data_IF_992857163614
#
_entry.id   IF_992857163614
#
_cell.length_a   1.000
_cell.length_b   1.000
_cell.length_c   1.000
_cell.angle_alpha   90.00
_cell.angle_beta   90.00
_cell.angle_gamma   90.00
#
_symmetry.space_group_name_H-M   'P 1'
#
loop_
_entity.id
_entity.type
_entity.pdbx_description
1 polymer ?
#
# COMPACT_ATOMS: atom_id res chain seq x y z
N UNK A 1 -3.80 -11.68 32.65
CA UNK A 1 -5.41 -12.06 31.99
C UNK A 1 -5.90 -11.51 31.19
N UNK A 2 -6.10 -12.32 29.73
CA UNK A 2 -6.68 -11.77 28.62
C UNK A 2 -6.85 -12.79 27.64
N UNK A 3 -8.30 -12.68 26.77
CA UNK A 3 -8.98 -11.82 26.56
C UNK A 3 -10.12 -12.26 26.09
N UNK A 4 -11.33 -11.34 25.02
CA UNK A 4 -11.99 -11.45 23.97
C UNK A 4 -12.94 -10.79 23.91
N UNK A 5 -12.50 -9.06 23.81
CA UNK A 5 -13.37 -8.48 23.14
C UNK A 5 -13.45 -8.21 21.32
N UNK A 6 -14.43 -9.44 21.06
CA UNK A 6 -15.10 -9.05 20.27
C UNK A 6 -14.56 -8.36 19.26
N UNK A 7 -13.88 -9.77 17.85
CA UNK A 7 -13.76 -9.37 16.71
C UNK A 7 -15.10 -9.47 15.86
N UNK A 8 -15.15 -8.22 15.29
CA UNK A 8 -16.60 -8.21 14.64
C UNK A 8 -15.86 -8.68 13.00
N UNK A 9 -17.03 -10.01 13.11
CA UNK A 9 -17.11 -11.35 12.28
C UNK A 9 -17.53 -10.47 11.23
N UNK A 10 -17.04 -9.49 10.40
CA UNK A 10 -18.09 -9.03 9.21
C UNK A 10 -17.23 -9.53 8.10
N UNK A 11 -17.44 -10.65 7.74
CA UNK A 11 -16.92 -11.22 6.45
C UNK A 11 -15.89 -12.62 6.70
N UNK A 12 -17.01 -13.64 7.39
CA UNK A 12 -16.24 -14.91 7.51
C UNK A 12 -17.29 -15.12 6.11
N UNK A 13 -16.48 -15.40 4.74
CA UNK A 13 -16.94 -16.16 3.54
C UNK A 13 -16.27 -17.54 3.05
N UNK A 14 -17.00 -18.21 3.85
CA UNK A 14 -16.78 -19.73 3.53
C UNK A 14 -17.85 -20.61 4.17
N UNK A 15 -19.30 -20.99 3.52
CA UNK A 15 -19.97 -21.73 4.16
C UNK A 15 -19.72 -22.85 3.75
N UNK A 16 -19.54 -23.93 4.51
CA UNK A 16 -20.10 -25.08 4.28
C UNK A 16 -21.05 -25.86 3.94
N UNK A 17 -21.43 -26.35 2.65
CA UNK A 17 -22.65 -26.80 2.15
C UNK A 17 -23.14 -28.04 2.71
N UNK A 18 -24.00 -28.49 3.02
CA UNK A 18 -24.55 -30.02 3.49
C UNK A 18 -24.39 -30.86 2.10
N UNK A 19 -23.82 -31.97 1.91
CA UNK A 19 -23.56 -33.08 0.95
C UNK A 19 -24.83 -32.95 0.15
N UNK A 20 -26.47 -32.74 0.94
CA UNK A 20 -27.37 -32.79 0.12
C UNK A 20 -28.02 -31.77 -0.98
N UNK A 21 -26.96 -30.83 -0.63
CA UNK A 21 -26.80 -29.67 -1.39
C UNK A 21 -26.06 -29.61 -2.98
N UNK A 22 -25.11 -30.42 -2.80
CA UNK A 22 -23.85 -30.45 -4.27
C UNK A 22 -24.68 -31.51 -5.15
N UNK A 23 -25.60 -32.02 -5.72
CA UNK A 23 -26.20 -32.14 -6.70
C UNK A 23 -27.50 -31.20 -7.32
N UNK A 24 -27.67 -30.35 -7.06
CA UNK A 24 -28.53 -29.33 -7.47
C UNK A 24 -27.73 -27.84 -7.83
N UNK A 25 -28.03 -27.71 -9.29
CA UNK A 25 -27.61 -26.61 -9.95
C UNK A 25 -28.84 -25.65 -9.42
N UNK A 26 -28.67 -25.19 -7.93
CA UNK A 26 -29.57 -24.11 -7.08
C UNK A 26 -28.66 -22.83 -7.00
N UNK A 27 -28.90 -21.61 -7.44
CA UNK A 27 -28.56 -20.50 -6.33
C UNK A 27 -28.49 -21.01 -5.17
N UNK A 28 -27.81 -20.62 -4.74
CA UNK A 28 -27.91 -19.96 -2.70
C UNK A 28 -27.54 -19.15 -2.08
N UNK A 29 -28.05 -18.98 -1.48
CA UNK A 29 -27.99 -16.89 -0.67
C UNK A 29 -26.81 -17.71 0.74
N UNK A 30 -25.82 -16.41 1.11
CA UNK A 30 -25.17 -16.92 2.30
C UNK A 30 -26.24 -17.12 3.15
N UNK A 31 -25.99 -17.68 4.43
CA UNK A 31 -26.85 -17.64 5.67
C UNK A 31 -26.93 -16.19 6.53
N UNK A 32 -26.02 -15.36 5.86
CA UNK A 32 -26.30 -13.54 6.06
C UNK A 32 -27.50 -13.24 5.54
N UNK A 33 -26.94 -13.53 4.61
CA UNK A 33 -27.98 -12.92 3.38
C UNK A 33 -29.62 -13.24 3.09
N UNK A 34 -29.44 -14.12 4.12
CA UNK A 34 -31.06 -14.80 4.12
C UNK A 34 -31.50 -13.86 6.01
N UNK A 35 -30.87 -13.76 6.21
CA UNK A 35 -31.02 -12.61 7.70
C UNK A 35 -31.66 -11.16 6.88
N UNK A 36 -32.79 -10.97 7.02
CA UNK A 36 -33.59 -10.11 6.32
C UNK A 36 -32.83 -8.36 6.47
N UNK A 37 -32.39 -7.84 5.71
CA UNK A 37 -32.29 -6.22 5.32
C UNK A 37 -31.37 -6.33 4.76
N UNK A 38 -30.52 -6.62 4.41
CA UNK A 38 -29.16 -6.17 3.07
C UNK A 38 -29.81 -5.85 1.50
N UNK A 39 -29.50 -4.88 1.57
CA UNK A 39 -29.89 -4.15 -0.17
C UNK A 39 -29.19 -4.88 -1.22
N UNK A 40 -28.13 -6.00 -1.25
CA UNK A 40 -27.07 -6.49 -2.45
C UNK A 40 -27.08 -7.94 -1.54
N UNK A 41 -28.16 -8.47 -2.57
CA UNK A 41 -28.40 -9.86 -2.22
C UNK A 41 -26.93 -10.60 -3.03
N UNK A 42 -25.82 -11.72 -2.13
CA UNK A 42 -25.17 -12.04 -2.64
C UNK A 42 -25.60 -13.66 -3.50
N UNK A 43 -25.64 -13.60 -4.89
CA UNK A 43 -25.81 -14.96 -5.10
C UNK A 43 -24.54 -15.90 -4.76
N UNK A 44 -24.63 -17.34 -5.01
CA UNK A 44 -23.34 -18.54 -4.93
C UNK A 44 -24.09 -19.29 -5.61
N UNK A 45 -23.03 -19.46 -6.47
CA UNK A 45 -23.20 -21.23 -7.20
C UNK A 45 -21.97 -21.94 -6.73
N UNK A 46 -22.42 -23.44 -6.38
CA UNK A 46 -21.10 -24.31 -6.34
C UNK A 46 -20.60 -24.82 -7.44
N UNK A 47 -19.58 -24.60 -7.41
CA UNK A 47 -18.36 -25.43 -8.36
C UNK A 47 -18.30 -26.51 -8.64
N UNK A 48 -18.98 -26.99 -9.51
CA UNK A 48 -18.82 -28.43 -9.33
C UNK A 48 -17.27 -28.96 -9.17
N UNK A 49 -16.03 -28.80 -9.75
CA UNK A 49 -14.93 -29.32 -9.84
C UNK A 49 -13.93 -28.74 -8.95
N UNK A 50 -13.95 -27.93 -8.07
CA UNK A 50 -13.40 -27.44 -7.05
C UNK A 50 -13.96 -27.71 -5.30
N UNK A 51 -15.45 -28.37 -5.51
CA UNK A 51 -15.91 -28.82 -4.15
C UNK A 51 -15.33 -27.02 -3.50
N UNK A 52 -15.77 -26.11 -3.41
CA UNK A 52 -15.74 -25.00 -3.29
C UNK A 52 -17.10 -23.94 -3.85
N UNK A 53 -17.45 -23.39 -3.00
CA UNK A 53 -19.10 -22.21 -3.40
C UNK A 53 -17.96 -21.05 -3.79
N UNK A 54 -18.48 -21.11 -5.18
CA UNK A 54 -18.20 -19.53 -5.89
C UNK A 54 -19.11 -18.42 -5.44
N UNK A 55 -18.96 -17.48 -5.55
CA UNK A 55 -20.17 -16.11 -5.41
C UNK A 55 -20.52 -15.91 -7.25
N UNK A 56 -21.83 -15.99 -7.68
CA UNK A 56 -22.02 -15.72 -8.43
C UNK A 56 -21.85 -14.58 -9.12
N UNK A 57 -20.81 -13.85 -9.82
CA UNK A 57 -20.42 -12.20 -9.63
C UNK A 57 -21.76 -11.57 -10.07
N UNK A 58 -21.96 -10.62 -8.67
CA UNK A 58 -22.44 -9.22 -9.50
C UNK A 58 -21.75 -9.02 -10.48
N UNK A 59 -22.56 -8.60 -11.61
CA UNK A 59 -22.16 -8.30 -13.16
C UNK A 59 -21.62 -6.96 -12.92
N UNK A 60 -19.78 -6.86 -12.11
CA UNK A 60 -19.19 -5.74 -12.14
C UNK A 60 -18.22 -5.68 -13.00
N UNK A 61 -18.54 -4.54 -13.40
CA UNK A 61 -17.75 -4.32 -15.00
C UNK A 61 -16.42 -3.34 -14.39
N UNK A 62 -14.96 -3.55 -14.93
CA UNK A 62 -14.44 -2.58 -14.61
C UNK A 62 -13.59 -1.94 -15.78
N UNK A 63 -13.83 -0.54 -15.50
CA UNK A 63 -13.26 0.21 -16.54
C UNK A 63 -11.40 0.01 -16.24
N UNK A 64 -10.75 0.08 -17.04
CA UNK A 64 -8.95 -0.24 -16.33
C UNK A 64 -8.43 0.84 -17.48
N UNK A 65 -7.92 1.59 -16.74
CA UNK A 65 -7.41 2.61 -17.51
C UNK A 65 -5.81 2.61 -16.84
N UNK A 66 -5.03 2.61 -18.39
CA UNK A 66 -3.37 2.52 -17.89
C UNK A 66 -2.42 3.30 -18.53
N UNK A 67 -1.88 4.34 -18.09
CA UNK A 67 -1.18 5.41 -18.46
C UNK A 67 0.56 4.74 -18.33
N UNK A 68 1.00 4.68 -19.69
CA UNK A 68 2.71 4.03 -19.14
C UNK A 68 3.77 4.96 -19.89
N UNK A 69 4.41 5.34 -19.39
CA UNK A 69 6.19 5.71 -19.63
C UNK A 69 6.44 5.01 -21.22
N UNK A 70 6.82 5.09 -22.51
CA UNK A 70 6.82 4.45 -23.52
C UNK A 70 8.21 3.72 -23.51
N UNK A 71 9.18 3.73 -22.52
CA UNK A 71 10.17 2.65 -22.48
C UNK A 71 10.08 1.56 -21.18
N UNK A 72 8.53 1.45 -20.63
CA UNK A 72 7.65 0.69 -20.13
C UNK A 72 6.48 0.07 -20.66
N UNK A 73 6.91 0.23 -21.94
CA UNK A 73 5.41 -0.65 -22.61
C UNK A 73 5.25 -1.99 -22.57
N UNK A 74 6.23 -2.85 -22.52
CA UNK A 74 6.42 -4.13 -22.13
C UNK A 74 5.61 -4.76 -20.59
N UNK A 75 6.07 -3.64 -19.98
CA UNK A 75 5.60 -4.15 -18.48
C UNK A 75 4.21 -3.88 -18.13
N UNK A 76 4.27 -2.60 -19.00
CA UNK A 76 2.14 -2.46 -19.16
C UNK A 76 1.50 -3.28 -19.84
N UNK A 77 2.34 -3.86 -20.69
CA UNK A 77 1.20 -5.15 -21.25
C UNK A 77 1.07 -6.31 -20.90
N UNK A 78 2.36 -6.90 -20.02
CA UNK A 78 2.25 -7.87 -19.64
C UNK A 78 1.75 -7.98 -18.24
N UNK A 79 1.17 -6.53 -17.02
CA UNK A 79 0.17 -5.84 -16.52
C UNK A 79 -0.90 -6.66 -16.40
N UNK A 80 -1.37 -5.83 -17.90
CA UNK A 80 -2.89 -5.73 -17.89
C UNK A 80 -3.39 -6.85 -19.00
N UNK A 81 -2.46 -7.67 -19.45
CA UNK A 81 -2.37 -9.03 -19.59
C UNK A 81 -3.16 -10.13 -18.49
N UNK A 82 -2.19 -9.96 -17.68
CA UNK A 82 -1.74 -10.64 -16.39
C UNK A 82 -3.38 -10.40 -15.48
N UNK A 83 -4.22 -8.46 -14.95
CA UNK A 83 -4.92 -8.10 -14.86
C UNK A 83 -6.26 -8.72 -15.35
N UNK A 84 -6.39 -8.56 -16.69
CA UNK A 84 -7.51 -9.08 -17.55
C UNK A 84 -7.57 -10.49 -17.24
N UNK A 85 -6.84 -11.53 -17.32
CA UNK A 85 -6.80 -12.87 -17.48
C UNK A 85 -7.31 -13.28 -16.18
N UNK A 86 -6.58 -12.49 -14.94
CA UNK A 86 -7.52 -12.95 -13.65
C UNK A 86 -8.38 -12.61 -13.11
N UNK A 87 -8.83 -11.94 -13.60
CA UNK A 87 -10.62 -10.97 -13.54
C UNK A 87 -11.23 -11.79 -14.47
N UNK A 88 -11.08 -12.06 -16.10
CA UNK A 88 -12.16 -13.13 -16.80
C UNK A 88 -12.09 -14.22 -16.25
N UNK A 89 -10.94 -15.15 -15.65
CA UNK A 89 -11.07 -16.05 -14.77
C UNK A 89 -12.32 -16.14 -14.06
N UNK A 90 -12.82 -15.20 -13.23
CA UNK A 90 -14.00 -15.02 -12.45
C UNK A 90 -14.84 -14.21 -13.17
N UNK A 91 -15.10 -14.00 -14.30
CA UNK A 91 -16.14 -13.50 -14.71
C UNK A 91 -16.51 -12.31 -14.97
N UNK A 92 -15.73 -11.60 -14.49
CA UNK A 92 -15.54 -10.05 -14.55
C UNK A 92 -15.15 -9.48 -15.67
N UNK A 93 -16.20 -8.66 -16.30
CA UNK A 93 -16.15 -7.90 -17.53
C UNK A 93 -14.81 -6.76 -16.89
N UNK A 94 -13.65 -6.29 -18.48
CA UNK A 94 -12.99 -5.57 -18.20
C UNK A 94 -12.89 -4.94 -19.79
N UNK A 95 -12.97 -3.38 -19.63
CA UNK A 95 -13.14 -2.04 -20.74
C UNK A 95 -11.62 -2.29 -20.50
N UNK A 96 -10.83 -1.96 -20.99
CA UNK A 96 -9.45 -1.69 -20.94
C UNK A 96 -9.39 -0.47 -22.41
N UNK A 97 -8.19 0.57 -21.55
CA UNK A 97 -7.47 1.32 -22.44
C UNK A 97 -6.10 1.52 -22.11
N UNK A 98 -5.06 1.26 -23.03
CA UNK A 98 -3.70 2.19 -22.41
C UNK A 98 -3.24 3.16 -23.72
N UNK A 99 -2.54 4.14 -22.73
CA UNK A 99 -2.13 5.20 -23.48
C UNK A 99 -0.96 5.41 -23.16
N UNK A 100 -0.28 6.12 -23.91
CA UNK A 100 0.94 6.84 -23.55
C UNK A 100 1.16 8.00 -22.64
N UNK A 101 2.26 7.80 -21.24
CA UNK A 101 2.13 9.17 -20.45
C UNK A 101 1.59 10.51 -21.00
N UNK A 102 2.27 11.30 -22.05
CA UNK A 102 2.48 11.96 -23.20
C UNK A 102 0.80 11.85 -23.75
N UNK A 103 -0.47 11.30 -24.00
CA UNK A 103 -1.43 11.27 -24.44
C UNK A 103 -2.50 11.31 -23.93
N UNK A 104 -2.98 12.67 -23.63
CA UNK A 104 -4.61 12.63 -23.37
C UNK A 104 -5.84 11.89 -23.88
N UNK A 105 -6.54 11.06 -23.11
CA UNK A 105 -7.60 10.79 -23.40
C UNK A 105 -8.44 11.44 -23.88
N UNK A 106 -8.73 10.72 -25.24
CA UNK A 106 -10.17 11.88 -25.86
C UNK A 106 -11.47 11.72 -25.62
N UNK A 107 -12.51 12.14 -25.50
CA UNK A 107 -13.84 11.96 -25.60
C UNK A 107 -14.12 10.96 -26.32
N UNK A 108 -13.90 10.17 -27.42
CA UNK A 108 -14.14 9.02 -28.08
C UNK A 108 -13.42 8.06 -27.81
N UNK A 109 -12.80 7.99 -26.52
CA UNK A 109 -11.85 6.74 -26.28
C UNK A 109 -12.91 6.40 -24.60
N UNK A 110 -13.61 7.43 -24.01
CA UNK A 110 -14.25 7.55 -22.73
C UNK A 110 -15.96 7.07 -23.57
N UNK A 111 -16.32 7.27 -24.30
CA UNK A 111 -17.51 6.82 -25.47
C UNK A 111 -17.09 5.20 -25.81
N UNK A 112 -16.44 4.85 -26.12
CA UNK A 112 -16.04 3.40 -26.51
C UNK A 112 -15.98 2.57 -24.82
N UNK A 113 -14.99 3.12 -24.01
CA UNK A 113 -15.06 2.55 -22.82
C UNK A 113 -16.70 2.21 -22.31
N UNK A 114 -17.51 3.34 -22.62
CA UNK A 114 -19.15 2.96 -22.17
C UNK A 114 -19.78 2.04 -23.17
N UNK A 115 -19.48 1.95 -24.14
CA UNK A 115 -19.90 1.05 -24.66
C UNK A 115 -18.98 -0.11 -25.18
N UNK A 116 -17.83 -0.54 -24.09
CA UNK A 116 -17.65 -2.32 -24.01
C UNK A 116 -18.04 -2.71 -22.46
N UNK A 117 -18.73 -1.48 -21.55
CA UNK A 117 -19.12 -1.34 -20.58
C UNK A 117 -20.54 -1.52 -20.88
N UNK A 118 -21.77 -2.73 -20.52
CA UNK A 118 -23.11 -2.50 -20.79
C UNK A 118 -23.72 -1.09 -19.96
N UNK A 119 -23.87 -0.26 -20.26
CA UNK A 119 -24.67 0.97 -20.04
C UNK A 119 -25.91 0.78 -18.73
N UNK A 120 -26.16 -0.14 -18.59
CA UNK A 120 -26.94 -0.28 -17.57
C UNK A 120 -26.41 -0.92 -16.34
N UNK A 121 -25.10 -1.53 -16.65
CA UNK A 121 -24.66 -2.41 -15.29
C UNK A 121 -23.72 -1.17 -14.66
N UNK A 122 -23.23 -1.54 -13.46
CA UNK A 122 -22.65 -0.72 -12.29
C UNK A 122 -21.39 -1.27 -12.56
N UNK A 123 -20.60 -0.21 -12.75
CA UNK A 123 -18.76 -0.39 -12.99
C UNK A 123 -17.95 0.61 -12.01
N UNK A 124 -16.84 -0.72 -11.98
CA UNK A 124 -15.78 0.57 -11.16
C UNK A 124 -14.79 1.10 -11.98
N UNK A 125 -14.11 2.37 -11.92
CA UNK A 125 -12.85 2.46 -12.61
C UNK A 125 -11.57 2.07 -11.79
N UNK A 126 -10.35 1.60 -12.57
CA UNK A 126 -9.28 1.59 -11.90
C UNK A 126 -8.29 2.09 -12.99
N UNK A 127 -7.62 3.54 -12.30
CA UNK A 127 -6.09 4.06 -13.43
C UNK A 127 -5.24 3.50 -12.79
N UNK A 128 -4.27 2.98 -13.59
CA UNK A 128 -2.81 2.95 -13.26
C UNK A 128 -2.27 3.66 -13.78
N UNK A 129 -1.17 4.54 -13.76
CA UNK A 129 0.08 5.04 -14.15
C UNK A 129 1.05 4.58 -13.84
N UNK A 130 2.23 4.19 -14.88
CA UNK A 130 3.53 3.16 -14.96
C UNK A 130 5.31 4.31 -15.28
N UNK A 131 5.32 4.79 -14.39
CA UNK A 131 6.26 5.73 -14.67
C UNK A 131 7.75 5.77 -13.44
N UNK A 132 8.63 6.33 -13.30
CA UNK A 132 9.10 6.82 -12.50
C UNK A 132 9.81 7.80 -12.06
N UNK A 133 10.13 7.72 -10.81
CA UNK A 133 10.14 9.11 -10.21
C UNK A 133 11.37 9.63 -10.34
N UNK A 134 11.50 11.04 -10.76
CA UNK A 134 13.18 12.06 -11.06
C UNK A 134 13.46 12.35 -9.42
N UNK A 135 14.99 11.97 -9.48
CA UNK A 135 15.56 12.89 -8.21
C UNK A 135 15.54 13.95 -7.77
N UNK A 136 14.99 14.64 -8.59
CA UNK A 136 14.51 16.06 -8.27
C UNK A 136 12.92 16.75 -8.58
N UNK A 137 12.60 15.64 -8.10
CA UNK A 137 10.81 16.03 -7.43
C UNK A 137 10.35 15.52 -8.95
N UNK A 138 8.97 15.18 -8.54
CA UNK A 138 8.43 14.89 -10.28
C UNK A 138 8.54 13.28 -10.35
N UNK A 139 8.17 13.51 -11.37
CA UNK A 139 8.02 11.97 -12.39
C UNK A 139 8.37 12.07 -13.77
N UNK A 140 8.63 11.40 -13.81
CA UNK A 140 9.22 11.21 -15.56
C UNK A 140 8.04 10.79 -16.47
N UNK A 141 8.01 12.20 -17.33
CA UNK A 141 6.40 12.13 -18.18
C UNK A 141 6.78 11.79 -19.76
N UNK A 142 8.71 11.58 -20.25
CA UNK A 142 8.57 11.01 -21.28
C UNK A 142 9.99 10.21 -21.28
N UNK A 143 10.33 9.10 -22.08
CA UNK A 143 11.55 8.37 -21.45
C UNK A 143 12.46 9.31 -21.64
N UNK A 144 13.78 9.14 -21.05
CA UNK A 144 15.17 9.79 -21.43
C UNK A 144 15.27 9.73 -22.17
N UNK A 145 15.17 8.85 -23.50
CA UNK A 145 15.43 8.73 -24.58
C UNK A 145 14.58 9.26 -26.01
N UNK A 146 13.15 9.91 -25.61
CA UNK A 146 13.11 10.99 -25.77
C UNK A 146 13.15 11.85 -26.56
N UNK A 147 13.84 12.63 -27.13
CA UNK A 147 14.46 13.76 -27.47
C UNK A 147 13.78 15.16 -27.88
N UNK A 148 12.65 15.07 -26.95
CA UNK A 148 11.69 16.14 -27.80
C UNK A 148 11.19 17.27 -26.20
N UNK A 149 12.12 16.83 -24.78
CA UNK A 149 12.49 18.17 -24.33
C UNK A 149 11.16 18.61 -23.20
N UNK A 150 10.74 17.50 -22.50
CA UNK A 150 9.57 17.44 -21.14
C UNK A 150 9.70 16.48 -21.30
N UNK A 151 10.98 16.38 -20.15
CA UNK A 151 11.74 15.28 -19.31
C UNK A 151 10.97 15.31 -18.02
N UNK A 152 10.58 16.41 -17.02
CA UNK A 152 10.09 16.26 -15.72
C UNK A 152 9.14 17.36 -15.94
N UNK A 153 7.60 16.25 -14.71
CA UNK A 153 6.51 17.55 -14.53
C UNK A 153 6.60 17.31 -13.28
N UNK A 154 5.74 18.32 -12.75
CA UNK A 154 5.12 18.44 -11.28
C UNK A 154 3.91 17.11 -10.75
N UNK A 155 3.62 16.66 -9.83
CA UNK A 155 2.83 15.92 -9.33
C UNK A 155 1.42 16.22 -9.85
N UNK A 156 0.98 17.35 -9.11
CA UNK A 156 -0.49 17.62 -9.59
C UNK A 156 -0.55 17.76 -11.09
N UNK A 157 0.50 18.29 -11.73
CA UNK A 157 0.35 18.17 -13.50
C UNK A 157 0.01 16.89 -14.18
N UNK A 158 0.83 15.76 -13.59
CA UNK A 158 0.86 14.43 -13.74
C UNK A 158 -0.67 13.78 -13.54
N UNK A 159 -1.08 13.94 -12.59
CA UNK A 159 -2.32 13.75 -12.09
C UNK A 159 -3.44 14.06 -12.82
N UNK A 160 -3.25 15.92 -13.47
CA UNK A 160 -4.19 16.57 -13.91
C UNK A 160 -4.66 15.59 -15.43
N UNK A 161 -3.04 15.81 -16.01
CA UNK A 161 -3.19 14.82 -17.26
C UNK A 161 -3.58 13.01 -17.39
N UNK A 162 -3.94 12.82 -16.58
CA UNK A 162 -3.92 11.33 -16.33
C UNK A 162 -6.03 11.53 -15.78
N UNK A 163 -6.00 12.34 -14.90
CA UNK A 163 -6.83 12.03 -14.77
C UNK A 163 -8.33 13.34 -14.57
N UNK A 164 -8.00 14.71 -15.25
CA UNK A 164 -8.75 15.24 -15.78
C UNK A 164 -9.53 14.69 -16.61
N UNK A 165 -9.46 14.21 -17.77
CA UNK A 165 -10.81 14.20 -18.42
C UNK A 165 -11.07 12.91 -18.38
N UNK A 166 -10.73 12.26 -17.06
CA UNK A 166 -11.20 10.76 -16.67
C UNK A 166 -12.56 10.92 -15.48
N UNK A 167 -12.52 12.83 -15.47
CA UNK A 167 -13.57 12.92 -14.03
C UNK A 167 -15.04 12.51 -14.55
N UNK A 168 -15.91 12.90 -16.11
CA UNK A 168 -16.97 12.19 -15.79
C UNK A 168 -17.54 10.41 -15.43
N UNK A 169 -16.32 9.55 -16.14
CA UNK A 169 -16.31 8.42 -15.75
C UNK A 169 -16.20 8.09 -14.37
N UNK A 170 -15.27 8.74 -13.83
CA UNK A 170 -15.07 8.80 -12.41
C UNK A 170 -16.46 8.83 -11.20
N UNK A 171 -17.19 9.67 -11.73
CA UNK A 171 -18.23 10.35 -11.17
C UNK A 171 -19.33 9.38 -11.30
N UNK A 172 -19.21 9.00 -12.33
CA UNK A 172 -20.41 7.86 -12.99
C UNK A 172 -19.91 6.27 -11.93
N UNK A 173 -18.54 6.03 -11.76
CA UNK A 173 -18.11 4.72 -11.17
C UNK A 173 -18.79 4.18 -9.82
N UNK A 174 -19.11 2.85 -9.28
CA UNK A 174 -19.01 3.20 -7.95
C UNK A 174 -17.87 3.39 -6.98
N UNK A 175 -17.02 2.94 -7.41
CA UNK A 175 -15.71 3.12 -7.10
C UNK A 175 -14.10 4.08 -8.28
N UNK A 176 -13.88 5.35 -7.80
CA UNK A 176 -12.65 5.48 -8.50
C UNK A 176 -11.43 5.53 -7.93
N UNK A 177 -10.47 4.41 -8.45
CA UNK A 177 -9.07 4.31 -7.77
C UNK A 177 -7.72 4.37 -8.49
N UNK A 178 -7.17 5.12 -8.16
CA UNK A 178 -5.72 5.21 -8.42
C UNK A 178 -4.44 4.38 -8.27
N UNK A 179 -3.86 3.84 -8.76
CA UNK A 179 -2.49 2.75 -8.48
C UNK A 179 -1.49 3.34 -9.43
N UNK A 180 -0.59 3.98 -8.73
CA UNK A 180 0.77 4.88 -8.95
C UNK A 180 1.71 3.52 -9.01
N UNK A 181 2.49 2.97 -10.58
CA UNK A 181 3.10 2.41 -10.25
C UNK A 181 4.74 2.84 -10.56
N UNK A 182 4.87 3.85 -10.10
CA UNK A 182 6.00 4.11 -9.83
C UNK A 182 7.05 4.43 -8.81
N UNK A 183 8.55 4.25 -9.05
CA UNK A 183 9.42 4.81 -7.81
C UNK A 183 8.66 5.72 -7.10
N UNK A 184 9.10 5.52 -5.39
CA UNK A 184 8.65 7.09 -4.55
C UNK A 184 10.16 8.25 -3.90
N UNK A 185 10.68 8.13 -5.22
CA UNK A 185 12.11 8.77 -4.14
C UNK A 185 11.47 10.42 -4.06
N UNK A 186 10.60 10.97 -4.93
CA UNK A 186 9.91 12.12 -4.18
C UNK A 186 8.88 12.02 -3.23
N UNK A 187 8.63 11.33 -3.17
CA UNK A 187 7.09 11.15 -2.00
C UNK A 187 7.64 12.20 -0.42
N UNK A 188 9.01 11.50 0.05
CA UNK A 188 9.44 12.44 1.22
C UNK A 188 9.79 13.82 1.01
N UNK A 189 9.95 14.22 -0.23
CA UNK A 189 9.77 15.43 -0.49
C UNK A 189 8.96 16.58 0.27
N UNK A 190 9.32 17.29 0.92
CA UNK A 190 8.32 18.39 1.16
C UNK A 190 7.04 18.86 0.84
N UNK A 191 6.00 18.55 1.41
CA UNK A 191 4.38 19.29 0.21
C UNK A 191 4.50 18.28 -0.74
N UNK A 192 5.21 17.21 -1.10
CA UNK A 192 4.26 16.57 -2.40
C UNK A 192 3.32 15.80 -2.09
N UNK A 193 2.86 14.91 -0.86
CA UNK A 193 1.65 14.07 -0.45
C UNK A 193 0.76 15.23 -0.03
N UNK A 194 1.16 16.28 0.50
CA UNK A 194 0.06 17.67 0.31
C UNK A 194 -0.54 17.96 -0.95
N UNK A 195 0.27 18.16 -2.16
CA UNK A 195 -0.10 18.46 -3.33
C UNK A 195 -0.56 17.63 -4.18
N UNK A 196 -0.08 16.30 -3.71
CA UNK A 196 -1.29 15.15 -4.40
C UNK A 196 -3.03 14.86 -3.30
N UNK A 197 -2.68 14.98 -2.42
CA UNK A 197 -3.94 15.28 -1.63
C UNK A 197 -4.90 15.93 -1.87
N UNK A 198 -4.40 17.34 -1.91
CA UNK A 198 -5.40 18.84 -2.44
C UNK A 198 -5.67 18.81 -3.50
N UNK A 199 -5.12 17.79 -4.91
CA UNK A 199 -5.14 18.02 -5.83
C UNK A 199 -6.56 16.51 -5.97
N UNK A 200 -6.69 15.60 -5.15
CA UNK A 200 -7.56 14.31 -5.63
C UNK A 200 -9.05 15.14 -4.19
N UNK A 201 -8.65 15.66 -3.43
CA UNK A 201 -9.68 15.73 -2.37
C UNK A 201 -11.01 16.59 -3.31
N UNK A 202 -10.96 17.15 -4.00
CA UNK A 202 -12.45 18.14 -4.90
C UNK A 202 -12.55 17.05 -5.92
N UNK A 203 -12.18 15.38 -6.25
CA UNK A 203 -12.16 15.18 -7.41
C UNK A 203 -13.45 14.24 -6.88
N UNK A 204 -13.83 12.79 -7.81
CA UNK A 204 -14.42 11.69 -7.72
C UNK A 204 -13.24 10.56 -7.10
N UNK A 205 -12.08 10.63 -7.29
CA UNK A 205 -11.38 10.01 -7.35
C UNK A 205 -11.18 9.44 -5.16
N UNK A 206 -11.62 8.03 -5.25
CA UNK A 206 -11.85 7.34 -3.66
C UNK A 206 -10.59 6.85 -2.88
N UNK A 207 -9.25 7.05 -4.06
CA UNK A 207 -8.00 6.50 -3.76
C UNK A 207 -6.85 6.69 -4.43
N UNK A 208 -6.07 7.08 -3.64
CA UNK A 208 -4.36 6.45 -4.60
C UNK A 208 -3.51 5.69 -4.05
N UNK A 209 -3.28 4.76 -3.92
CA UNK A 209 -1.74 3.97 -3.72
C UNK A 209 -0.46 4.40 -4.59
N UNK A 210 0.39 5.07 -3.61
CA UNK A 210 1.53 4.75 -3.94
C UNK A 210 2.86 4.34 -3.40
N UNK A 211 3.91 3.57 -4.46
CA UNK A 211 5.30 3.46 -3.70
C UNK A 211 5.80 4.64 -3.16
N UNK A 212 6.54 3.63 -1.56
CA UNK A 212 7.20 4.35 -0.65
C UNK A 212 8.18 4.75 -0.62
N UNK A 213 8.75 3.98 -1.52
CA UNK A 213 10.45 3.63 -1.38
C UNK A 213 11.49 4.00 -2.72
N UNK A 214 12.69 3.95 -2.01
CA UNK A 214 13.68 4.90 -3.41
C UNK A 214 14.41 3.47 -4.37
N UNK A 215 13.66 2.20 -4.40
CA UNK A 215 14.63 1.32 -4.58
C UNK A 215 13.40 -0.03 -5.40
N UNK A 216 12.35 0.79 -6.10
CA UNK A 216 11.50 -0.37 -6.79
C UNK A 216 11.80 -0.05 -8.14
N UNK A 217 11.83 -1.42 -8.95
CA UNK A 217 11.76 -1.56 -10.27
C UNK A 217 9.98 -1.80 -10.64
N UNK A 218 9.60 -0.95 -11.38
CA UNK A 218 8.19 -1.33 -11.90
C UNK A 218 7.41 -3.58 -11.79
N UNK A 219 8.72 -3.99 -12.06
CA UNK A 219 8.08 -5.18 -12.30
C UNK A 219 7.69 -5.88 -10.36
N UNK A 220 8.68 -5.28 -9.44
CA UNK A 220 8.18 -5.80 -8.30
C UNK A 220 7.03 -5.58 -7.95
N UNK A 221 6.41 -4.41 -8.22
CA UNK A 221 5.12 -3.73 -8.00
C UNK A 221 4.45 -4.32 -8.79
N UNK A 222 4.34 -4.80 -9.66
CA UNK A 222 3.47 -4.95 -10.60
C UNK A 222 3.01 -6.46 -10.21
N UNK A 223 3.63 -7.36 -9.14
CA UNK A 223 2.94 -8.57 -9.14
C UNK A 223 2.08 -8.85 -8.00
N UNK A 224 1.82 -7.43 -7.13
CA UNK A 224 0.60 -7.36 -6.35
C UNK A 224 -0.47 -7.14 -6.79
N UNK A 225 -0.49 -6.54 -7.73
CA UNK A 225 -2.04 -5.94 -8.64
C UNK A 225 -2.83 -7.13 -8.80
N UNK A 226 -2.36 -8.23 -9.83
CA UNK A 226 -3.59 -9.61 -9.72
C UNK A 226 -4.56 -9.84 -8.91
N UNK A 227 -3.44 -10.31 -8.10
CA UNK A 227 -4.20 -10.60 -6.22
C UNK A 227 -5.03 -9.64 -6.11
N UNK A 228 -4.70 -7.94 -5.97
CA UNK A 228 -5.30 -6.81 -5.10
C UNK A 228 -6.87 -6.76 -6.13
N UNK A 229 -6.48 -6.94 -7.09
CA UNK A 229 -7.14 -6.60 -7.98
C UNK A 229 -8.67 -7.51 -8.01
N UNK A 230 -8.33 -8.77 -7.88
CA UNK A 230 -9.23 -9.73 -7.44
C UNK A 230 -9.52 -9.76 -6.08
N UNK A 231 -9.42 -8.56 -4.83
CA UNK A 231 -10.19 -8.72 -4.04
C UNK A 231 -11.08 -7.35 -4.01
N UNK A 232 -11.14 -6.40 -4.85
CA UNK A 232 -11.46 -5.59 -4.78
C UNK A 232 -12.86 -5.59 -5.44
N UNK A 233 -12.56 -6.16 -6.97
CA UNK A 233 -13.34 -6.32 -7.90
C UNK A 233 -14.40 -7.56 -8.03
N UNK A 234 -13.50 -8.68 -7.37
CA UNK A 234 -14.38 -9.93 -7.48
C UNK A 234 -15.01 -9.67 -6.06
N UNK A 235 -14.25 -9.82 -5.36
CA UNK A 235 -14.55 -9.60 -3.55
C UNK A 235 -15.17 -8.74 -3.18
N UNK A 236 -14.79 -7.31 -3.87
CA UNK A 236 -15.57 -6.30 -2.96
C UNK A 236 -14.92 -6.02 -1.81
N UNK A 237 -13.89 -6.34 -1.45
CA UNK A 237 -12.98 -6.03 -0.08
C UNK A 237 -13.01 -4.55 0.02
N UNK A 238 -12.76 -4.50 1.78
CA UNK A 238 -12.00 -3.08 1.46
C UNK A 238 -10.71 -2.40 1.45
N UNK A 239 -10.37 -1.77 0.69
CA UNK A 239 -9.38 -1.07 0.11
C UNK A 239 -7.81 -1.45 0.65
N UNK A 240 -8.08 -0.44 1.81
CA UNK A 240 -6.59 -0.73 2.84
C UNK A 240 -6.25 -2.07 3.19
N UNK A 241 -7.19 -3.05 3.59
CA UNK A 241 -7.27 -4.13 4.09
C UNK A 241 -6.67 -5.28 3.06
N UNK A 242 -6.92 -4.75 2.01
CA UNK A 242 -6.72 -6.10 0.72
C UNK A 242 -5.35 -5.66 0.08
N UNK A 243 -5.08 -4.42 0.35
CA UNK A 243 -3.61 -3.94 0.03
C UNK A 243 -3.01 -3.93 0.86
N UNK A 244 -2.93 -4.18 2.44
CA UNK A 244 -2.00 -4.39 3.22
C UNK A 244 -1.97 -5.87 3.88
N UNK A 245 -3.32 -6.82 3.43
CA UNK A 245 -2.91 -8.37 3.26
C UNK A 245 -2.22 -8.59 2.33
N UNK A 246 -2.45 -8.37 0.35
CA UNK A 246 -1.52 -8.98 -0.62
C UNK A 246 0.28 -8.60 -0.47
N UNK A 247 0.11 -6.83 0.36
CA UNK A 247 1.17 -6.07 0.32
C UNK A 247 2.25 -6.90 1.49
N UNK A 248 2.18 -7.10 2.30
CA UNK A 248 2.24 -8.03 3.62
C UNK A 248 2.21 -9.83 3.44
N UNK A 249 2.16 -10.49 2.69
CA UNK A 249 2.05 -11.80 1.98
C UNK A 249 3.47 -11.82 1.05
N UNK A 250 3.49 -10.84 0.24
CA UNK A 250 4.17 -10.98 -0.97
C UNK A 250 5.61 -10.66 -0.32
N UNK A 251 6.82 -11.51 -0.51
CA UNK A 251 7.89 -11.21 0.68
C UNK A 251 8.67 -10.29 -0.89
N UNK A 252 8.45 -10.28 -1.33
CA UNK A 252 9.85 -9.68 -2.53
C UNK A 252 9.53 -7.80 -2.86
N UNK A 253 7.08 -7.59 -3.06
CA UNK A 253 6.85 -6.78 -2.81
C UNK A 253 7.69 -5.87 -1.25
N UNK A 254 7.28 -6.37 -0.13
CA UNK A 254 7.62 -6.15 0.99
C UNK A 254 9.07 -5.79 1.24
N UNK A 255 10.55 -6.72 0.60
CA UNK A 255 11.48 -6.58 0.90
C UNK A 255 11.85 -5.23 0.53
N UNK A 256 11.30 -4.88 -1.01
CA UNK A 256 11.67 -2.79 -1.41
C UNK A 256 10.89 -2.22 -1.63
N UNK A 257 9.56 -2.25 -1.43
CA UNK A 257 8.53 -1.21 -0.97
C UNK A 257 8.15 -1.23 0.51
N UNK A 258 7.80 0.16 0.38
CA UNK A 258 6.96 0.74 1.31
C UNK A 258 5.29 1.41 0.59
N UNK A 259 4.42 1.64 1.10
CA UNK A 259 3.35 2.64 -0.01
C UNK A 259 2.62 3.61 1.31
N UNK A 260 2.36 4.59 0.43
CA UNK A 260 1.25 5.60 0.75
C UNK A 260 -0.05 5.60 0.46
N UNK A 261 -0.68 5.20 1.16
CA UNK A 261 -2.35 5.43 0.83
C UNK A 261 -3.11 6.41 1.56
N UNK A 262 -3.57 7.21 0.31
CA UNK A 262 -5.03 7.92 0.26
C UNK A 262 -6.45 7.35 0.07
N UNK A 263 -7.09 6.69 0.84
CA UNK A 263 -7.82 6.87 0.88
C UNK A 263 -9.18 7.24 2.07
N UNK A 264 -10.71 7.27 1.33
CA UNK A 264 -11.87 7.75 1.88
C UNK A 264 -12.98 6.76 1.74
N UNK A 265 -14.31 6.67 2.25
CA UNK A 265 -15.51 6.44 1.95
C UNK A 265 -15.95 6.83 0.84
N UNK A 266 -16.18 7.70 0.52
CA UNK A 266 -16.82 8.53 -0.26
C UNK A 266 -16.07 10.12 -0.61
N UNK A 267 -16.56 10.70 -1.62
CA UNK A 267 -16.18 11.95 -1.88
C UNK A 267 -16.21 13.03 -1.10
N UNK A 268 -17.17 12.57 0.37
CA UNK A 268 -17.64 14.22 0.83
C UNK A 268 -17.20 13.91 2.09
N UNK A 269 -16.24 12.60 3.20
CA UNK A 269 -15.29 12.42 3.82
C UNK A 269 -13.90 12.82 3.26
N UNK A 270 -13.05 13.32 4.28
CA UNK A 270 -11.69 13.32 4.39
C UNK A 270 -10.68 12.28 4.12
N UNK A 271 -9.88 12.27 3.20
CA UNK A 271 -9.17 11.36 3.13
C UNK A 271 -8.01 11.02 4.23
N UNK A 272 -7.87 9.58 4.58
CA UNK A 272 -7.22 9.25 5.84
C UNK A 272 -5.97 8.74 4.86
N UNK A 273 -4.83 9.22 4.92
CA UNK A 273 -3.45 9.43 4.67
C UNK A 273 -2.78 8.68 5.30
N UNK A 274 -2.33 7.63 4.70
CA UNK A 274 -1.47 6.36 5.51
C UNK A 274 -0.01 6.17 4.85
N UNK A 275 0.74 6.12 5.62
CA UNK A 275 2.67 5.20 5.44
C UNK A 275 2.55 4.11 6.02
N UNK A 276 2.88 3.08 4.96
CA UNK A 276 3.37 1.61 5.64
C UNK A 276 4.38 1.05 5.37
N UNK A 277 5.53 1.20 5.91
CA UNK A 277 6.75 0.36 6.00
C UNK A 277 6.43 -1.19 6.36
N UNK A 278 7.53 -1.84 6.04
CA UNK A 278 8.22 -3.09 5.95
C UNK A 278 9.04 -2.97 7.74
N UNK A 279 8.74 -3.52 8.93
CA UNK A 279 9.54 -3.17 9.75
C UNK A 279 9.81 -4.45 11.11
N UNK A 280 10.20 -5.58 10.23
CA UNK A 280 10.75 -6.69 11.02
C UNK A 280 11.70 -6.07 11.95
N UNK A 281 11.15 -6.30 13.77
CA UNK A 281 11.45 -5.88 14.37
C UNK A 281 12.69 -5.81 14.91
N UNK A 282 13.37 -7.35 14.02
CA UNK A 282 14.97 -7.77 14.40
C UNK A 282 15.74 -7.20 13.91
N UNK A 283 15.29 -6.24 12.35
CA UNK A 283 16.52 -5.30 11.74
C UNK A 283 15.70 -4.00 11.68
N UNK A 284 14.37 -3.32 11.31
CA UNK A 284 13.57 -2.48 11.50
C UNK A 284 12.68 -1.94 12.18
N UNK A 285 13.08 -1.69 13.77
CA UNK A 285 12.31 -1.37 14.48
C UNK A 285 11.84 -0.21 14.43
N UNK A 286 10.60 0.13 14.35
CA UNK A 286 9.55 1.20 13.89
C UNK A 286 9.94 1.51 11.89
N UNK A 287 10.37 0.78 11.52
CA UNK A 287 11.03 0.66 10.27
C UNK A 287 12.03 1.80 10.27
N UNK A 288 12.71 2.14 11.05
CA UNK A 288 13.69 3.03 11.34
C UNK A 288 15.04 1.74 10.90
N UNK A 289 16.25 1.99 9.46
CA UNK A 289 16.91 1.32 9.26
C UNK A 289 18.37 1.39 10.49
N UNK A 290 18.91 0.47 10.49
CA UNK A 290 19.92 -0.17 11.26
C UNK A 290 21.21 -0.03 10.57
N UNK A 291 22.18 0.40 11.30
CA UNK A 291 23.73 0.27 10.25
C UNK A 291 24.51 -1.23 10.05
N UNK A 292 24.40 -0.88 9.53
CA UNK A 292 25.12 -2.72 8.44
C UNK A 292 26.14 -3.30 9.63
N UNK A 293 25.91 -4.42 9.98
CA UNK A 293 26.75 -5.00 10.97
C UNK A 293 27.78 -5.10 10.08
N UNK A 294 29.11 -5.21 9.21
CA UNK A 294 29.87 -5.43 8.34
C UNK A 294 30.40 -3.91 8.94
N UNK A 295 29.81 -2.80 8.76
CA UNK A 295 30.28 -1.43 8.89
C UNK A 295 30.63 -0.94 10.10
N UNK A 296 29.80 -1.71 11.28
CA UNK A 296 30.25 -1.81 12.77
C UNK A 296 31.31 -1.95 13.23
N UNK A 297 31.36 -3.49 13.04
CA UNK A 297 32.54 -4.65 13.38
C UNK A 297 33.68 -4.38 12.41
N UNK A 298 33.55 -4.28 11.33
CA UNK A 298 34.64 -4.44 10.09
C UNK A 298 34.42 -5.98 10.47
N UNK A 299 33.75 -7.16 10.84
CA UNK A 299 33.96 -8.41 10.38
C UNK A 299 33.39 -8.96 8.89
N UNK A 300 33.86 -9.91 8.39
CA UNK A 300 34.18 -10.76 6.99
C UNK A 300 32.65 -11.34 7.18
N UNK A 301 32.21 -11.94 7.85
CA UNK A 301 31.17 -12.85 8.24
C UNK A 301 30.05 -11.85 7.54
N UNK A 302 29.72 -12.92 6.33
CA UNK A 302 28.36 -12.54 5.18
C UNK A 302 26.95 -13.08 6.38
N UNK A 303 27.12 -13.62 7.42
CA UNK A 303 25.87 -14.04 7.79
C UNK A 303 25.83 -13.13 9.15
N UNK A 304 26.22 -11.98 9.13
CA UNK A 304 26.78 -11.02 10.49
C UNK A 304 25.06 -10.14 10.26
N UNK A 305 24.24 -10.31 11.56
CA UNK A 305 23.08 -9.70 11.95
C UNK A 305 23.25 -9.18 12.81
N UNK A 306 22.19 -8.33 13.38
CA UNK A 306 21.66 -7.36 14.39
C UNK A 306 20.34 -8.37 14.52
N UNK A 307 21.05 -8.80 16.44
CA UNK A 307 19.92 -9.78 16.78
C UNK A 307 19.35 -8.98 18.29
N UNK A 308 17.77 -8.31 18.08
CA UNK A 308 17.01 -7.79 19.53
C UNK A 308 17.61 -8.83 20.51
N UNK A 309 17.71 -8.20 21.85
CA UNK A 309 18.16 -8.34 22.95
C UNK A 309 17.17 -8.44 23.83
N UNK A 310 16.57 -6.89 23.98
CA UNK A 310 15.68 -6.90 24.52
C UNK A 310 14.75 -5.00 23.92
N UNK A 311 13.57 -4.78 24.56
CA UNK A 311 12.82 -3.74 24.10
C UNK A 311 12.57 -3.02 25.44
N UNK A 312 12.37 -1.98 25.37
CA UNK A 312 11.53 -1.39 26.82
C UNK A 312 11.47 0.13 26.79
N UNK A 313 10.44 0.43 27.17
CA UNK A 313 9.81 1.89 27.61
C UNK A 313 10.97 2.72 27.51
N UNK A 314 11.23 3.68 26.98
CA UNK A 314 12.07 4.97 27.47
C UNK A 314 11.67 6.00 28.50
N UNK A 315 11.88 7.30 28.07
CA UNK A 315 11.33 7.99 28.61
C UNK A 315 9.92 8.45 27.90
N UNK A 316 9.30 9.08 28.89
CA UNK A 316 7.77 8.97 28.00
C UNK A 316 7.66 7.99 26.86
N UNK A 317 7.38 8.38 25.59
CA UNK A 317 7.05 7.94 24.69
C UNK A 317 8.14 7.51 24.02
N UNK A 318 9.84 7.51 24.42
CA UNK A 318 10.14 6.87 23.85
C UNK A 318 10.48 5.70 23.67
N UNK A 319 10.82 4.63 22.80
CA UNK A 319 11.02 2.57 22.87
C UNK A 319 12.95 2.70 22.92
N UNK A 320 12.82 1.99 23.14
CA UNK A 320 14.71 1.46 23.32
C UNK A 320 14.84 -0.10 23.03
N UNK A 321 15.39 -0.17 21.95
CA UNK A 321 15.92 -1.29 21.04
C UNK A 321 17.19 -1.94 21.71
N UNK A 322 17.28 -2.59 22.35
CA UNK A 322 18.78 -3.20 22.87
C UNK A 322 18.72 -4.19 21.98
N UNK A 323 19.95 -4.17 20.96
CA UNK A 323 20.49 -5.44 19.74
C UNK A 323 22.12 -5.62 20.30
N UNK A 324 22.42 -6.92 19.78
CA UNK A 324 23.71 -7.39 19.86
C UNK A 324 23.75 -8.09 18.40
N UNK A 325 25.09 -7.52 17.69
CA UNK A 325 25.70 -8.22 16.86
C UNK A 325 26.46 -9.45 16.37
N UNK A 326 25.99 -10.46 15.88
CA UNK A 326 26.29 -11.97 15.82
C UNK A 326 27.79 -12.33 15.82
N UNK A 327 28.70 -11.26 14.80
CA UNK A 327 29.68 -11.69 14.64
C UNK A 327 30.95 -11.25 15.60
N UNK A 328 30.66 -10.36 16.71
CA UNK A 328 31.53 -10.07 17.55
C UNK A 328 30.88 -9.08 19.08
N UNK A 329 29.72 -9.72 19.39
CA UNK A 329 29.24 -9.49 20.90
C UNK A 329 28.61 -7.45 20.78
N UNK A 330 29.13 -7.11 19.62
CA UNK A 330 28.89 -5.18 19.55
C UNK A 330 27.38 -5.32 20.05
N UNK A 331 27.43 -4.05 21.03
CA UNK A 331 25.65 -3.85 21.69
C UNK A 331 25.36 -2.85 20.76
N UNK A 332 23.83 -2.69 19.81
CA UNK A 332 23.36 -1.52 19.44
C UNK A 332 22.33 -0.55 20.71
N UNK A 333 22.39 0.41 20.87
CA UNK A 333 21.25 0.62 21.48
C UNK A 333 20.48 1.83 20.98
N UNK A 334 19.30 1.69 20.50
CA UNK A 334 18.33 2.39 19.30
C UNK A 334 17.46 2.82 20.11
N UNK A 335 17.19 4.30 20.17
CA UNK A 335 15.87 5.04 20.78
C UNK A 335 15.26 5.56 20.38
N UNK A 336 13.87 5.28 19.84
CA UNK A 336 13.10 6.25 18.97
C UNK A 336 11.90 7.01 19.45
N UNK A 337 11.74 8.02 19.45
CA UNK A 337 10.22 8.67 19.88
C UNK A 337 9.28 8.19 18.60
N UNK A 338 8.32 7.92 18.68
CA UNK A 338 7.65 6.95 17.11
C UNK A 338 6.55 8.04 16.81
N UNK A 339 6.27 9.15 17.61
CA UNK A 339 5.02 9.91 17.02
C UNK A 339 3.79 9.18 17.02
N UNK A 340 3.62 9.85 15.71
CA UNK A 340 2.04 9.06 15.24
C UNK A 340 2.35 7.38 15.04
N UNK A 341 3.62 6.80 14.57
CA UNK A 341 3.91 5.44 14.64
C UNK A 341 3.49 4.41 15.03
N UNK A 342 2.53 3.60 14.56
CA UNK A 342 2.11 2.43 14.91
C UNK A 342 3.08 0.94 14.56
N UNK A 343 3.52 -0.16 15.17
CA UNK A 343 3.56 -1.56 14.90
C UNK A 343 2.46 -2.53 14.93
N UNK A 344 2.14 -2.70 13.43
CA UNK A 344 1.61 -4.07 13.60
C UNK A 344 1.83 -5.01 13.18
N UNK A 345 1.73 -6.32 13.94
CA UNK A 345 1.73 -7.76 13.19
C UNK A 345 0.58 -7.94 12.09
N UNK A 346 0.97 -8.53 11.18
CA UNK A 346 0.24 -9.17 10.17
C UNK A 346 0.91 -10.00 9.16
N UNK A 347 0.20 -11.00 8.99
CA UNK A 347 0.31 -12.23 8.14
C UNK A 347 1.78 -12.84 8.52
N UNK A 348 2.34 -12.79 9.65
CA UNK A 348 3.98 -13.17 9.96
C UNK A 348 4.69 -12.16 10.05
N UNK A 349 4.34 -11.22 9.51
CA UNK A 349 5.51 -10.13 9.27
C UNK A 349 5.13 -9.02 10.55
N UNK A 350 5.88 -7.44 10.65
CA UNK A 350 5.54 -6.63 11.19
C UNK A 350 5.48 -4.90 10.36
N UNK A 351 4.50 -4.83 9.83
CA UNK A 351 4.53 -3.42 9.30
C UNK A 351 4.31 -1.86 10.30
N UNK A 352 4.95 -1.11 10.15
CA UNK A 352 5.12 0.42 10.78
C UNK A 352 3.53 0.96 9.76
N UNK A 353 2.46 1.14 10.54
CA UNK A 353 1.79 2.40 9.47
C UNK A 353 2.36 3.97 10.59
N UNK A 354 2.55 5.06 9.96
CA UNK A 354 2.20 6.30 10.43
C UNK A 354 0.85 7.32 9.74
N UNK A 355 0.33 7.07 10.32
CA UNK A 355 -0.77 8.17 10.05
C UNK A 355 -0.31 9.75 9.74
N UNK A 356 -1.23 10.34 9.01
CA UNK A 356 -0.62 11.46 7.91
C UNK A 356 -1.57 13.06 9.68
N UNK A 357 -0.76 13.44 9.20
CA UNK A 357 -1.17 14.75 10.54
C UNK A 357 -2.06 16.03 9.92
N UNK A 358 -3.48 15.64 9.54
CA UNK A 358 -4.10 16.40 9.05
C UNK A 358 -4.00 17.78 9.20
N UNK A 359 -3.79 18.75 10.18
CA UNK A 359 -3.35 19.96 10.58
C UNK A 359 -2.24 20.45 10.55
N UNK A 360 -1.37 19.76 10.52
CA UNK A 360 0.04 20.11 9.89
C UNK A 360 0.49 19.83 8.19
N UNK A 361 -0.19 18.67 7.66
CA UNK A 361 -0.29 18.58 6.60
C UNK A 361 0.99 17.73 6.14
N UNK A 362 1.47 16.85 7.27
CA UNK A 362 2.87 16.35 7.30
C UNK A 362 3.28 15.11 7.83
N UNK A 363 3.43 14.10 7.41
CA UNK A 363 4.46 13.19 8.33
C UNK A 363 5.32 13.84 9.25
N UNK A 364 4.82 13.27 10.69
CA UNK A 364 5.63 13.65 11.54
C UNK A 364 6.91 12.81 11.74
N UNK A 365 7.38 11.98 11.57
CA UNK A 365 8.69 10.93 11.57
C UNK A 365 9.23 11.51 11.31
N UNK A 366 10.51 12.18 11.71
CA UNK A 366 12.02 11.96 10.65
C UNK A 366 12.88 11.86 11.48
N UNK A 367 14.13 10.61 11.44
CA UNK A 367 14.90 9.60 11.34
C UNK A 367 16.30 11.42 12.50
N UNK A 368 16.23 11.89 12.20
CA UNK A 368 17.22 12.79 12.29
C UNK A 368 16.67 13.20 14.03
N UNK A 369 15.71 13.73 13.93
CA UNK A 369 15.22 14.31 15.48
C UNK A 369 14.54 13.25 16.34
N UNK A 370 14.11 12.15 15.64
CA UNK A 370 13.53 11.13 16.17
C UNK A 370 13.93 9.82 16.52
N UNK A 371 15.34 9.86 16.45
CA UNK A 371 16.09 8.31 17.04
C UNK A 371 17.40 8.99 17.26
N UNK A 372 17.60 8.03 17.91
CA UNK A 372 19.39 8.52 18.58
C UNK A 372 19.88 6.82 18.80
N UNK A 373 21.16 7.04 18.04
CA UNK A 373 21.91 5.52 18.27
C UNK A 373 22.97 5.14 18.89
N UNK A 374 23.59 4.31 19.61
CA UNK A 374 24.67 4.68 20.28
C UNK A 374 24.92 2.86 20.18
N UNK A 375 26.51 2.62 19.85
CA UNK A 375 27.07 1.31 19.97
C UNK A 375 28.22 1.34 21.24
N UNK A 376 27.83 0.11 21.65
CA UNK A 376 28.81 -0.36 22.64
C UNK A 376 29.48 -1.04 22.82
N UNK A 377 30.89 -1.27 23.09
CA UNK A 377 32.16 -2.62 22.48
C UNK A 377 31.91 -3.15 24.12
N UNK A 378 32.34 -4.33 23.56
CA UNK A 378 32.52 -5.57 25.18
C UNK A 378 32.85 -5.13 25.94
N UNK A 379 34.23 -4.79 25.60
CA UNK A 379 35.54 -4.65 26.67
C UNK A 379 35.60 -3.57 27.99
N UNK A 380 34.35 -3.11 27.94
CA UNK A 380 33.93 -1.77 29.08
C UNK A 380 32.49 -2.67 29.89
N UNK A 381 33.28 -3.35 31.00
CA UNK A 381 32.61 -3.95 32.37
C UNK A 381 31.55 -3.45 32.40
N UNK A 382 31.28 -2.18 32.52
CA UNK A 382 29.83 -1.33 32.49
C UNK A 382 29.18 -1.51 31.41
N UNK A 383 28.18 -2.20 31.24
CA UNK A 383 26.95 -2.50 30.15
C UNK A 383 25.68 -1.94 31.27
N UNK A 384 25.67 -0.32 31.34
CA UNK A 384 24.62 0.49 32.07
C UNK A 384 23.54 0.36 30.87
N UNK A 385 22.44 -0.29 31.80
CA UNK A 385 21.57 -0.31 30.94
C UNK A 385 21.05 1.12 30.75
N UNK A 386 20.47 1.47 29.26
CA UNK A 386 20.55 2.49 29.05
C UNK A 386 19.27 3.29 29.81
N UNK A 387 19.99 4.22 30.55
CA UNK A 387 19.78 5.92 31.26
C UNK A 387 18.25 6.12 30.53
N UNK A 388 16.96 5.41 30.77
CA UNK A 388 15.67 5.81 30.89
C UNK A 388 15.08 7.19 31.67
N UNK A 389 15.96 7.67 32.71
CA UNK A 389 15.53 8.97 33.09
C UNK A 389 15.43 10.09 32.47
N UNK A 390 15.79 10.05 31.26
CA UNK A 390 15.79 11.78 29.92
C UNK A 390 15.62 11.03 29.03
N UNK A 391 15.51 11.94 28.35
CA UNK A 391 14.99 11.60 26.51
C UNK A 391 16.39 11.15 25.96
N UNK A 392 16.60 10.43 24.87
CA UNK A 392 17.65 10.04 23.98
C UNK A 392 17.53 11.45 23.11
N UNK A 393 16.16 11.14 21.91
CA UNK A 393 16.19 11.66 20.88
C UNK A 393 16.10 12.83 21.09
N UNK A 394 16.29 13.68 20.04
CA UNK A 394 16.30 15.15 19.95
C UNK A 394 14.98 15.72 20.12
N UNK A 395 14.11 15.23 19.70
CA UNK A 395 12.20 15.21 19.47
C UNK A 395 11.95 14.94 20.97
N UNK A 396 12.65 14.03 21.82
CA UNK A 396 11.95 14.17 23.37
C UNK A 396 12.77 15.37 24.27
N UNK A 397 14.38 15.77 23.54
CA UNK A 397 14.47 16.89 24.91
C UNK A 397 13.60 17.78 24.24
N UNK A 398 13.50 18.40 23.40
CA UNK A 398 12.59 19.18 22.67
C UNK A 398 11.35 19.30 23.50
N UNK A 399 10.85 18.36 23.64
CA UNK A 399 9.25 18.33 24.11
C UNK A 399 9.40 18.27 25.90
N UNK A 400 10.12 17.92 26.57
CA UNK A 400 10.90 18.56 28.16
C UNK A 400 11.28 19.54 27.70
N UNK A 401 11.02 21.01 27.52
CA UNK A 401 11.27 22.01 27.08
C UNK A 401 10.39 23.26 27.03
N UNK A 402 9.48 22.35 26.82
CA UNK A 402 8.46 23.00 26.55
C UNK A 402 6.99 22.69 27.17
#
# INVERSE_FOLDING_TARGET
>A
MDPEGTVNEANQACVTISPEMQNANRVFHCPRCLSEGEPRKIDYVINRGARMTMRLASKTSLALIVYYLQSLKDSAEALTQQLQSSLAALEVNVALTMNILTSTMHEAEASEIHEQLSRDDPYHLAVIFITESQPGGGWWYTSEKDRRGKVQISEQTLLESCLGDLRPLAESAITARVFGVACGMNLPGEGVIKEIHDYLYPRPYLSILLPSVYSLTVPDYTNILPELFVHLYYFGAPFRASILRVWAVDREARAHTGIVLMDRTDCKHAFRVSKFIHSPTNRRPFGVDLPEPTTVCGCQDYDARWKVVKRMDGFQDEKVVILKLTCCQTQLQVAIKPGQRQELTMHGTTVTEEVWNIESMSFEFNEFDMVAMRTSSPQVSVNPNPALHAPWTHAGRKAQNN
#
